data_IF_883092061427
#
_entry.id   IF_883092061427
#
_cell.length_a   1.000
_cell.length_b   1.000
_cell.length_c   1.000
_cell.angle_alpha   90.00
_cell.angle_beta   90.00
_cell.angle_gamma   90.00
#
_symmetry.space_group_name_H-M   'P 1'
#
loop_
_entity.id
_entity.type
_entity.pdbx_description
1 polymer ?
#
# COMPACT_ATOMS: atom_id res chain seq x y z
N UNK A 1 18.62 4.12 20.61
CA UNK A 1 17.86 4.58 19.45
C UNK A 1 17.77 3.36 18.20
N UNK A 2 16.35 2.69 18.50
CA UNK A 2 15.97 1.59 17.68
C UNK A 2 16.67 1.98 15.98
N UNK A 3 17.45 1.56 15.15
CA UNK A 3 17.35 1.65 14.06
C UNK A 3 15.97 1.04 13.13
N UNK A 4 15.50 2.29 12.98
CA UNK A 4 14.32 2.61 12.35
C UNK A 4 14.18 2.02 11.04
N UNK A 5 13.65 0.47 10.69
CA UNK A 5 14.27 0.04 9.73
C UNK A 5 13.28 0.79 8.47
N UNK A 6 14.33 1.25 7.63
CA UNK A 6 13.48 2.03 6.39
C UNK A 6 12.58 1.23 5.98
N UNK A 7 11.43 1.74 5.61
CA UNK A 7 10.26 0.91 5.07
C UNK A 7 10.59 0.31 3.46
N UNK A 8 9.97 -0.76 2.95
CA UNK A 8 10.38 -1.16 2.07
C UNK A 8 10.04 -0.13 0.96
N UNK A 9 8.85 0.23 0.98
CA UNK A 9 8.42 1.13 -0.26
C UNK A 9 9.31 2.55 -0.11
N UNK A 10 10.06 2.78 0.54
CA UNK A 10 10.33 4.09 1.04
C UNK A 10 11.79 4.26 0.13
N UNK A 11 12.60 3.18 -0.64
CA UNK A 11 13.03 2.94 -1.98
C UNK A 11 12.70 2.29 -3.65
N UNK A 12 11.45 2.42 -3.48
CA UNK A 12 10.50 1.67 -4.41
C UNK A 12 10.84 2.19 -5.47
N UNK A 13 10.90 3.66 -5.72
CA UNK A 13 11.13 4.51 -6.79
C UNK A 13 12.17 4.12 -7.72
N UNK A 14 13.26 3.79 -7.18
CA UNK A 14 14.49 3.82 -7.02
C UNK A 14 15.05 2.37 -7.96
N UNK A 15 14.26 1.78 -7.39
CA UNK A 15 14.57 0.30 -7.56
C UNK A 15 14.70 -0.40 -8.91
N UNK A 16 15.56 -1.17 -9.51
CA UNK A 16 15.08 -1.58 -10.90
C UNK A 16 15.97 -3.07 -11.23
N UNK A 17 15.80 -3.81 -12.23
CA UNK A 17 16.27 -5.01 -12.63
C UNK A 17 15.75 -5.95 -11.67
N UNK A 18 16.51 -6.74 -11.33
CA UNK A 18 16.65 -7.60 -10.32
C UNK A 18 16.04 -7.57 -8.77
N UNK A 19 16.47 -6.02 -8.44
CA UNK A 19 15.67 -6.10 -7.23
C UNK A 19 14.44 -5.52 -7.22
N UNK A 20 13.66 -4.47 -8.37
CA UNK A 20 12.31 -4.60 -9.03
C UNK A 20 12.13 -6.01 -8.90
N UNK A 21 12.14 -6.72 -9.15
CA UNK A 21 11.44 -8.53 -9.17
C UNK A 21 11.41 -8.58 -8.02
N UNK A 22 12.32 -8.69 -7.01
CA UNK A 22 12.45 -9.67 -5.98
C UNK A 22 11.24 -8.51 -4.95
N UNK A 23 11.35 -7.42 -4.92
CA UNK A 23 10.29 -6.90 -4.85
C UNK A 23 8.83 -7.24 -4.77
N UNK A 24 8.41 -7.26 -6.02
CA UNK A 24 7.11 -7.13 -6.38
C UNK A 24 7.31 -9.09 -6.27
N UNK A 25 7.54 -10.18 -6.21
CA UNK A 25 7.38 -11.31 -5.71
C UNK A 25 7.45 -11.71 -4.56
N UNK A 26 7.55 -10.38 -3.26
CA UNK A 26 7.29 -10.61 -1.61
C UNK A 26 6.19 -9.69 -1.74
N UNK A 27 5.65 -9.44 -2.53
CA UNK A 27 4.35 -8.69 -2.35
C UNK A 27 3.29 -9.47 -1.82
N UNK A 28 2.13 -8.85 -0.80
CA UNK A 28 1.34 -9.57 -0.59
C UNK A 28 0.06 -10.28 -1.79
N UNK A 29 -0.27 -9.27 -2.29
CA UNK A 29 -0.83 -8.79 -3.30
C UNK A 29 -0.36 -8.52 -5.30
N UNK A 30 -0.77 -8.91 -6.44
CA UNK A 30 -0.36 -8.59 -7.28
C UNK A 30 -0.42 -6.94 -7.72
N UNK A 31 0.62 -6.32 -8.54
CA UNK A 31 0.77 -4.75 -8.55
C UNK A 31 -0.27 -3.96 -9.31
N UNK A 32 -1.38 -4.99 -9.66
CA UNK A 32 -2.59 -4.13 -9.95
C UNK A 32 -3.75 -4.05 -8.84
N UNK A 33 -3.34 -5.72 -8.42
CA UNK A 33 -4.41 -5.05 -6.89
C UNK A 33 -4.07 -4.01 -6.06
N UNK A 34 -2.87 -3.97 -5.72
CA UNK A 34 -2.24 -2.90 -5.00
C UNK A 34 -2.71 -1.67 -5.17
N UNK A 35 -2.32 -1.22 -6.73
CA UNK A 35 -2.87 -0.21 -7.45
C UNK A 35 -4.95 0.36 -7.38
N UNK A 36 -5.38 -0.91 -7.68
CA UNK A 36 -6.66 -0.55 -7.65
C UNK A 36 -7.47 -0.51 -6.16
N UNK A 37 -6.23 -0.92 -5.10
CA UNK A 37 -6.93 -0.63 -3.69
C UNK A 37 -6.42 0.97 -3.33
N UNK A 38 -5.23 1.42 -3.88
CA UNK A 38 -5.37 3.02 -3.39
C UNK A 38 -6.41 3.48 -4.11
N UNK A 39 -6.36 3.29 -4.93
CA UNK A 39 -7.56 4.40 -5.99
C UNK A 39 -8.63 4.19 -5.17
N UNK A 40 -8.86 2.99 -5.05
CA UNK A 40 -10.76 2.81 -4.16
C UNK A 40 -10.73 3.56 -2.66
N UNK A 41 -9.26 3.30 -2.13
CA UNK A 41 -9.21 4.45 -0.46
C UNK A 41 -9.01 5.84 -0.69
N UNK A 42 -8.72 6.12 -1.92
CA UNK A 42 -8.58 7.82 -2.20
C UNK A 42 -10.25 8.14 -2.45
N UNK A 43 -10.84 7.35 -3.44
CA UNK A 43 -12.22 7.94 -3.53
C UNK A 43 -12.64 7.32 -3.19
N UNK A 44 -12.77 6.70 -1.81
CA UNK A 44 -13.73 6.80 -0.08
C UNK A 44 -13.25 7.69 0.51
N UNK A 45 -12.35 8.42 0.28
CA UNK A 45 -11.58 9.58 1.59
C UNK A 45 -11.75 10.78 0.74
N UNK A 46 -11.82 10.78 -0.40
CA UNK A 46 -12.74 11.81 -1.21
C UNK A 46 -14.00 12.83 -1.10
N UNK A 47 -14.92 11.50 -0.19
CA UNK A 47 -16.35 12.52 0.05
C UNK A 47 -16.31 11.78 1.55
N UNK A 48 -15.28 10.88 1.77
CA UNK A 48 -15.46 10.79 3.86
C UNK A 48 -14.09 11.37 4.79
N UNK A 49 -14.48 11.11 6.25
CA UNK A 49 -13.60 11.78 6.37
C UNK A 49 -12.89 10.19 7.05
N UNK A 50 -10.97 10.08 6.91
CA UNK A 50 -10.75 9.04 7.84
C UNK A 50 -10.42 8.97 9.25
N UNK A 51 -10.89 7.59 9.11
CA UNK A 51 -11.75 7.45 10.94
C UNK A 51 -10.52 6.82 11.68
N UNK A 52 -9.34 7.19 11.19
CA UNK A 52 -8.16 6.39 12.04
C UNK A 52 -8.14 5.09 11.63
N UNK A 53 -8.71 4.23 10.80
CA UNK A 53 -8.42 2.67 10.47
C UNK A 53 -8.13 2.14 9.24
N UNK A 54 -7.99 0.81 9.07
CA UNK A 54 -8.04 0.48 7.92
C UNK A 54 -9.48 0.08 7.16
N UNK A 55 -10.49 1.20 7.48
CA UNK A 55 -11.64 0.70 7.10
C UNK A 55 -12.30 0.11 5.63
N UNK A 56 -11.53 1.35 4.72
CA UNK A 56 -11.75 1.32 3.35
C UNK A 56 -10.74 -0.14 2.71
N UNK A 57 -9.59 -0.04 3.34
CA UNK A 57 -8.54 -1.25 2.81
C UNK A 57 -9.34 -2.49 3.01
N UNK A 58 -10.03 -2.71 4.06
CA UNK A 58 -10.36 -4.07 4.44
C UNK A 58 -11.64 -4.39 4.01
N UNK A 59 -12.32 -3.21 3.49
CA UNK A 59 -13.83 -3.09 2.53
C UNK A 59 -13.09 -3.95 1.05
N UNK A 60 -12.26 -3.16 0.38
CA UNK A 60 -11.43 -3.41 -0.91
C UNK A 60 -11.21 -4.80 -0.79
N UNK A 61 -10.37 -5.14 0.33
CA UNK A 61 -10.20 -6.68 0.84
C UNK A 61 -10.86 -8.09 0.81
N UNK A 62 -12.20 -7.36 1.50
CA UNK A 62 -13.77 -8.83 1.57
C UNK A 62 -14.02 -8.55 0.22
N UNK A 63 -14.46 -7.38 -0.67
CA UNK A 63 -15.09 -6.99 -1.62
C UNK A 63 -14.11 -8.09 -2.85
N UNK A 64 -12.83 -8.33 -3.07
CA UNK A 64 -11.60 -8.64 -3.76
C UNK A 64 -11.64 -10.28 -3.44
N UNK A 65 -11.62 -10.79 -1.95
CA UNK A 65 -11.40 -12.07 -1.76
C UNK A 65 -9.93 -12.26 -1.46
N UNK A 66 -9.60 -10.93 -0.86
CA UNK A 66 -7.83 -10.89 -0.38
C UNK A 66 -7.42 -11.31 1.12
N UNK A 67 -5.92 -11.85 1.31
CA UNK A 67 -5.80 -12.27 2.23
C UNK A 67 -5.77 -11.11 3.03
N UNK A 68 -6.37 -10.79 4.01
CA UNK A 68 -6.31 -9.72 5.04
C UNK A 68 -5.05 -9.66 6.26
N UNK A 69 -4.53 -10.67 6.49
CA UNK A 69 -3.30 -10.76 7.45
C UNK A 69 -2.07 -10.48 6.80
N UNK A 70 -1.90 -10.76 5.28
CA UNK A 70 -0.85 -10.70 4.83
C UNK A 70 -1.13 -8.98 4.08
N UNK A 71 -1.74 -8.41 3.75
CA UNK A 71 -1.91 -7.28 3.21
C UNK A 71 -2.10 -6.24 4.16
N UNK A 72 -2.83 -6.35 5.39
CA UNK A 72 -2.76 -5.18 6.65
C UNK A 72 -1.13 -5.57 7.24
N UNK A 73 -0.53 -6.74 7.41
CA UNK A 73 1.03 -6.69 7.92
C UNK A 73 1.88 -5.93 7.09
N UNK A 74 1.57 -6.14 5.71
CA UNK A 74 2.42 -5.44 4.46
C UNK A 74 2.12 -3.22 4.86
N UNK A 75 0.52 -3.24 4.75
CA UNK A 75 0.48 -2.28 4.90
C UNK A 75 1.02 -1.33 5.97
N UNK A 76 1.16 -1.84 7.00
CA UNK A 76 1.46 -1.70 8.66
C UNK A 76 2.74 -1.36 8.70
N UNK A 77 3.56 -2.23 8.36
CA UNK A 77 5.31 -2.57 8.09
C UNK A 77 5.60 -1.34 7.00
N UNK A 78 5.18 -0.73 6.11
CA UNK A 78 4.92 0.60 5.43
C UNK A 78 4.53 1.28 5.85
N UNK A 79 3.85 1.75 7.23
CA UNK A 79 3.32 2.78 7.60
C UNK A 79 2.12 3.30 7.43
N UNK A 80 1.33 2.39 7.09
CA UNK A 80 -0.18 2.42 6.79
C UNK A 80 -0.94 1.90 7.72
N UNK A 81 -0.96 2.72 8.68
CA UNK A 81 -1.81 2.33 10.14
C UNK A 81 -3.54 2.50 9.61
N UNK A 82 -3.71 3.34 9.23
CA UNK A 82 -5.26 3.77 8.74
C UNK A 82 -5.14 4.39 7.17
N UNK A 83 -6.17 4.42 6.65
CA UNK A 83 -6.49 4.17 5.10
C UNK A 83 -5.72 6.09 4.75
N UNK A 84 -5.51 7.28 5.30
CA UNK A 84 -5.22 8.24 5.44
C UNK A 84 -3.21 8.33 5.31
N UNK A 85 -2.98 7.30 6.29
CA UNK A 85 -1.49 7.01 6.54
C UNK A 85 -1.56 5.93 4.94
N UNK A 86 -1.89 5.03 4.54
CA UNK A 86 -1.64 4.10 3.42
C UNK A 86 -1.19 5.14 2.59
N UNK A 87 -1.82 6.29 1.89
CA UNK A 87 -2.25 7.24 0.74
C UNK A 87 -1.12 8.12 0.96
N UNK A 88 -1.02 8.74 2.60
CA UNK A 88 0.43 9.48 3.07
C UNK A 88 1.66 8.37 2.56
N UNK A 89 1.99 7.61 3.18
CA UNK A 89 2.84 7.04 3.10
C UNK A 89 3.61 5.81 2.21
N UNK A 90 2.61 5.15 1.60
CA UNK A 90 2.87 4.13 0.55
C UNK A 90 2.30 5.06 -1.19
N UNK A 91 1.52 5.46 -0.98
CA UNK A 91 0.54 6.01 -2.64
C UNK A 91 1.83 6.75 -3.27
N UNK A 92 2.42 8.06 -3.06
CA UNK A 92 3.17 8.37 -3.33
C UNK A 92 4.31 7.62 -3.74
N UNK A 93 5.44 7.01 -3.60
CA UNK A 93 6.44 5.82 -3.90
C UNK A 93 6.23 4.84 -4.62
N UNK A 94 4.48 4.54 -4.44
CA UNK A 94 4.13 3.40 -5.38
C UNK A 94 3.83 4.00 -6.70
N UNK A 95 2.66 5.15 -6.95
CA UNK A 95 2.33 5.91 -8.00
C UNK A 95 3.92 6.76 -8.56
N UNK A 96 4.79 7.12 -8.09
CA UNK A 96 5.96 7.17 -8.73
C UNK A 96 6.88 5.89 -9.90
N UNK A 97 6.41 4.57 -8.77
CA UNK A 97 7.21 3.83 -10.25
C UNK A 97 6.05 2.98 -10.70
N UNK A 98 4.88 3.30 -10.80
CA UNK A 98 4.13 2.25 -11.34
C UNK A 98 3.18 3.41 -12.29
N UNK A 99 2.98 4.30 -11.85
CA UNK A 99 2.15 5.43 -12.61
C UNK A 99 0.53 5.69 -11.70
N UNK A 100 -0.65 6.53 -11.97
CA UNK A 100 -1.90 6.16 -11.54
C UNK A 100 -2.35 5.73 -12.61
N UNK A 101 -3.14 4.98 -12.92
CA UNK A 101 -4.16 4.17 -13.99
C UNK A 101 -5.19 5.27 -15.01
#
# INVERSE_FOLDING_TARGET
>A
MPIVRKREIENLEQMSGEELTAFLDRLPEQQHTISDMLDFIEDELDSRECTHSLQYAMRFMMDNHLNFPQLTSWLNDNGGYCDCKVLEQIAPAWRAKFGDD
#
